data_IF_389405971480
#
_entry.id   IF_389405971480
#
_cell.length_a   1.000
_cell.length_b   1.000
_cell.length_c   1.000
_cell.angle_alpha   90.00
_cell.angle_beta   90.00
_cell.angle_gamma   90.00
#
_symmetry.space_group_name_H-M   'P 1'
#
loop_
_entity.id
_entity.type
_entity.pdbx_description
1 polymer ?
#
# COMPACT_ATOMS: atom_id res chain seq x y z
N UNK A 1 30.87 -14.28 25.89
CA UNK A 1 29.60 -14.12 25.25
C UNK A 1 29.48 -12.85 24.80
N UNK A 2 29.67 -11.59 23.61
CA UNK A 2 29.39 -10.63 23.18
C UNK A 2 28.11 -10.49 21.86
N UNK A 3 27.00 -10.53 22.49
CA UNK A 3 26.14 -10.13 21.30
C UNK A 3 25.26 -9.32 21.88
N UNK A 4 25.27 -8.75 23.40
CA UNK A 4 24.47 -7.95 23.99
C UNK A 4 23.55 -6.70 23.42
N UNK A 5 24.85 -6.25 22.77
CA UNK A 5 24.69 -4.81 21.87
C UNK A 5 23.74 -4.57 21.01
N UNK A 6 23.62 -5.47 20.52
CA UNK A 6 23.03 -5.66 18.66
C UNK A 6 21.14 -5.28 19.24
N UNK A 7 21.01 -5.97 20.11
CA UNK A 7 19.30 -5.21 20.59
C UNK A 7 19.06 -4.26 21.06
N UNK A 8 20.43 -3.22 21.25
CA UNK A 8 19.80 -2.20 22.16
C UNK A 8 19.90 -0.92 20.71
N UNK A 9 20.81 -1.11 19.99
CA UNK A 9 21.66 -0.42 18.58
C UNK A 9 19.96 -0.29 17.50
N UNK A 10 18.61 -0.61 17.67
CA UNK A 10 17.88 -0.68 16.69
C UNK A 10 17.04 -0.61 17.47
N UNK A 11 17.11 0.16 18.77
CA UNK A 11 16.12 1.08 19.75
C UNK A 11 15.94 2.60 18.85
N UNK A 12 15.35 2.20 17.81
CA UNK A 12 15.21 4.01 17.21
C UNK A 12 14.08 4.39 17.89
N UNK A 13 14.24 5.28 18.80
CA UNK A 13 13.44 6.01 19.38
C UNK A 13 11.92 6.90 18.50
N UNK A 14 10.81 5.77 19.41
CA UNK A 14 9.18 6.27 18.67
C UNK A 14 9.20 7.17 17.48
N UNK A 15 9.07 7.07 16.48
CA UNK A 15 8.91 8.10 15.28
C UNK A 15 6.88 7.19 15.40
N UNK A 16 6.66 8.46 16.02
CA UNK A 16 5.02 8.88 15.90
C UNK A 16 4.34 7.26 16.61
N UNK A 17 3.43 8.21 17.86
CA UNK A 17 2.53 7.40 18.81
C UNK A 17 1.28 8.00 18.32
N UNK A 18 1.03 8.96 17.27
CA UNK A 18 0.14 9.53 16.89
C UNK A 18 -0.63 8.41 15.63
N UNK A 19 -1.83 8.52 15.32
CA UNK A 19 -2.22 7.61 14.05
C UNK A 19 -2.69 8.58 13.15
N UNK A 20 -2.50 7.92 11.82
CA UNK A 20 -2.25 9.02 10.49
C UNK A 20 -3.20 9.58 10.10
N UNK A 21 -2.99 10.88 10.07
CA UNK A 21 -3.74 11.99 9.56
C UNK A 21 -4.98 11.38 8.28
N UNK A 22 -5.82 12.00 8.08
CA UNK A 22 -6.55 11.59 7.12
C UNK A 22 -6.24 11.89 5.62
N UNK A 23 -5.37 13.25 5.55
CA UNK A 23 -4.87 13.22 4.48
C UNK A 23 -3.90 12.48 4.46
N UNK A 24 -2.64 11.83 5.27
CA UNK A 24 -1.85 10.25 4.97
C UNK A 24 -2.35 9.76 4.50
N UNK A 25 -3.38 8.94 5.00
CA UNK A 25 -4.34 7.73 4.63
C UNK A 25 -5.24 8.28 3.29
N UNK A 26 -5.26 9.31 2.53
CA UNK A 26 -6.15 9.50 1.21
C UNK A 26 -4.90 9.12 0.47
N UNK A 27 -3.14 9.83 0.59
CA UNK A 27 -2.49 9.81 -0.16
C UNK A 27 -1.89 8.34 -0.57
N UNK A 28 -2.06 7.24 0.74
CA UNK A 28 -1.61 6.09 0.99
C UNK A 28 -2.94 5.23 -0.26
N UNK A 29 -4.25 5.49 0.19
CA UNK A 29 -4.85 4.91 -0.54
C UNK A 29 -5.15 4.95 -2.17
N UNK A 30 -4.84 6.36 -2.48
CA UNK A 30 -4.57 6.46 -3.99
C UNK A 30 -3.32 5.50 -4.43
N UNK A 31 -2.40 5.69 -3.91
CA UNK A 31 -0.73 4.56 -3.99
C UNK A 31 -1.44 3.33 -4.21
N UNK A 32 -2.38 2.77 -3.66
CA UNK A 32 -2.64 1.41 -3.11
C UNK A 32 -3.59 1.15 -4.10
N UNK A 33 -4.90 2.08 -4.38
CA UNK A 33 -5.49 1.89 -6.14
C UNK A 33 -5.22 1.89 -6.80
N UNK A 34 -3.94 2.61 -7.71
CA UNK A 34 -3.22 2.58 -8.77
C UNK A 34 -2.56 1.18 -9.03
N UNK A 35 -1.68 0.86 -7.62
CA UNK A 35 -0.86 -0.49 -7.19
C UNK A 35 -2.11 -1.45 -8.23
N UNK A 36 -3.16 -1.53 -7.77
CA UNK A 36 -4.06 -2.51 -8.44
C UNK A 36 -4.85 -2.65 -9.86
N UNK A 37 -4.71 -0.88 -10.03
CA UNK A 37 -5.66 -0.79 -11.26
C UNK A 37 -4.46 -1.57 -12.49
N UNK A 38 -3.00 -1.20 -12.23
CA UNK A 38 -2.04 -1.25 -13.14
C UNK A 38 -1.39 -2.87 -13.25
N UNK A 39 -2.10 -3.62 -12.25
CA UNK A 39 -2.11 -5.24 -11.85
C UNK A 39 -0.66 -5.49 -11.35
N UNK A 40 -0.08 -4.46 -10.59
CA UNK A 40 1.06 -4.60 -9.91
C UNK A 40 1.04 -5.22 -8.15
N UNK A 41 0.34 -5.66 -7.77
CA UNK A 41 -0.18 -6.14 -6.73
C UNK A 41 1.08 -7.47 -5.98
N UNK A 42 1.41 -8.13 -6.45
CA UNK A 42 1.95 -9.17 -6.54
C UNK A 42 3.67 -8.39 -6.30
N UNK A 43 3.73 -7.92 -7.24
CA UNK A 43 5.66 -7.14 -7.15
C UNK A 43 5.14 -6.27 -6.23
N UNK A 44 4.08 -5.45 -5.41
CA UNK A 44 3.91 -4.36 -4.62
C UNK A 44 3.85 -5.02 -3.49
N UNK A 45 3.59 -6.04 -3.07
CA UNK A 45 3.29 -6.52 -1.94
C UNK A 45 4.68 -7.51 -1.46
N UNK A 46 5.40 -7.95 -2.55
CA UNK A 46 6.87 -8.56 -2.48
C UNK A 46 7.36 -7.23 -2.16
N UNK A 47 7.95 -6.26 -2.88
CA UNK A 47 8.84 -5.59 -2.61
C UNK A 47 8.96 -4.63 -1.04
N UNK A 48 7.08 -4.44 -0.56
CA UNK A 48 7.11 -3.92 1.01
C UNK A 48 7.36 -5.03 1.63
N UNK A 49 7.31 -6.65 1.53
CA UNK A 49 7.33 -7.05 2.28
C UNK A 49 8.99 -7.25 2.51
N UNK A 50 9.80 -7.23 1.60
CA UNK A 50 10.80 -6.86 1.78
C UNK A 50 11.72 -5.51 2.54
N UNK A 51 10.77 -4.91 2.57
CA UNK A 51 11.28 -3.62 3.40
C UNK A 51 10.96 -3.68 4.70
N UNK A 52 10.45 -4.59 5.15
CA UNK A 52 9.48 -4.38 7.00
C UNK A 52 11.21 -4.98 7.29
N UNK A 53 12.46 -5.32 7.49
CA UNK A 53 13.69 -5.89 8.05
C UNK A 53 14.61 -4.91 8.12
N UNK A 54 14.08 -3.68 6.94
CA UNK A 54 14.75 -2.54 6.85
C UNK A 54 14.09 -1.42 8.11
N UNK A 55 14.82 -1.30 8.86
CA UNK A 55 14.20 0.56 9.52
C UNK A 55 14.45 1.32 8.84
N UNK A 56 14.64 1.29 7.50
CA UNK A 56 15.30 2.06 6.61
C UNK A 56 14.63 2.51 5.20
N UNK A 57 13.23 2.89 5.19
CA UNK A 57 12.84 3.61 3.88
C UNK A 57 13.47 5.03 4.47
N UNK A 58 14.29 5.23 4.48
CA UNK A 58 15.37 6.36 3.61
C UNK A 58 15.16 6.99 2.34
N UNK A 59 15.41 8.25 2.20
CA UNK A 59 14.97 8.95 0.87
C UNK A 59 15.45 8.05 -0.36
N UNK A 60 15.99 7.12 -0.69
CA UNK A 60 16.50 6.35 -1.66
C UNK A 60 15.64 5.76 -2.10
N UNK A 61 14.16 5.35 -1.49
CA UNK A 61 13.43 4.31 -1.69
C UNK A 61 12.21 5.36 -2.78
N UNK A 62 12.04 6.52 -2.24
CA UNK A 62 11.32 7.33 -2.45
C UNK A 62 11.85 8.14 -3.93
N UNK A 63 13.26 7.88 -4.42
CA UNK A 63 13.51 7.64 -5.84
C UNK A 63 13.40 6.63 -6.67
N UNK A 64 13.32 5.74 -6.43
CA UNK A 64 12.86 3.96 -6.91
C UNK A 64 11.37 4.43 -7.51
N UNK A 65 10.98 4.65 -6.45
CA UNK A 65 8.84 4.71 -6.63
C UNK A 65 8.85 6.64 -7.28
N UNK A 66 10.20 7.19 -7.32
CA UNK A 66 9.43 8.55 -8.22
C UNK A 66 8.67 8.74 -9.29
N UNK A 67 8.92 7.79 -10.53
CA UNK A 67 8.07 7.40 -11.67
C UNK A 67 6.83 7.34 -11.62
N UNK A 68 6.56 6.47 -10.18
CA UNK A 68 5.49 6.03 -9.93
C UNK A 68 4.38 7.62 -9.47
N UNK A 69 5.01 7.57 -7.92
CA UNK A 69 4.49 8.75 -7.30
C UNK A 69 4.36 9.83 -8.24
N UNK A 70 5.84 10.84 -8.73
CA UNK A 70 5.43 11.75 -9.95
C UNK A 70 4.36 11.48 -10.74
N UNK A 71 3.68 10.93 -11.07
CA UNK A 71 2.57 10.58 -12.20
C UNK A 71 0.84 10.22 -11.65
N UNK A 72 0.77 10.41 -9.81
CA UNK A 72 -0.32 9.80 -9.25
C UNK A 72 -0.32 10.78 -8.04
N UNK A 73 0.78 11.30 -7.61
CA UNK A 73 0.71 12.41 -6.06
C UNK A 73 1.43 14.11 -6.96
N UNK A 74 0.73 14.86 -6.45
CA UNK A 74 0.77 16.54 -6.72
C UNK A 74 0.96 17.23 -5.78
N UNK A 75 1.95 18.41 -5.65
CA UNK A 75 2.10 19.01 -4.83
C UNK A 75 2.16 18.22 -3.28
N UNK A 76 1.62 18.52 -2.06
CA UNK A 76 1.84 18.69 -0.94
C UNK A 76 1.85 16.77 -0.90
N UNK A 77 1.38 15.95 -1.38
CA UNK A 77 0.62 14.82 -1.31
C UNK A 77 2.09 13.98 -1.87
N UNK A 78 3.41 14.22 -1.53
CA UNK A 78 4.56 13.19 -1.93
C UNK A 78 4.74 13.47 -0.69
N UNK A 79 4.96 14.51 -0.14
CA UNK A 79 5.62 14.84 1.81
C UNK A 79 4.99 14.61 2.37
N UNK A 80 2.98 14.25 2.05
CA UNK A 80 2.35 13.31 2.97
C UNK A 80 2.66 11.82 3.14
N UNK A 81 2.37 11.50 1.77
CA UNK A 81 3.09 10.09 1.48
C UNK A 81 4.27 9.86 2.60
N UNK A 82 5.57 10.54 2.29
CA UNK A 82 6.52 10.17 2.99
C UNK A 82 6.57 10.09 4.10
N UNK A 83 5.75 11.27 4.92
CA UNK A 83 5.45 11.26 6.11
C UNK A 83 5.17 9.83 7.13
N UNK A 84 3.82 9.40 5.94
CA UNK A 84 3.17 8.03 6.34
C UNK A 84 4.00 7.22 6.50
N UNK A 85 4.96 6.83 5.54
CA UNK A 85 6.27 5.54 5.11
C UNK A 85 7.09 5.95 6.17
N UNK A 86 7.39 6.79 6.95
CA UNK A 86 7.89 7.03 7.99
C UNK A 86 7.59 5.88 9.55
N UNK A 87 6.25 5.66 9.18
CA UNK A 87 5.69 5.16 10.75
C UNK A 87 5.93 3.06 10.46
N UNK A 88 5.83 3.02 11.46
CA UNK A 88 6.46 1.45 11.73
C UNK A 88 5.18 0.08 11.04
N UNK A 89 3.77 1.29 10.85
CA UNK A 89 2.62 0.32 10.71
C UNK A 89 2.62 0.44 9.33
N UNK A 90 2.90 1.20 8.66
CA UNK A 90 2.91 1.87 7.21
C UNK A 90 2.81 0.67 6.14
N UNK A 91 4.17 -0.10 6.03
CA UNK A 91 4.39 -1.61 5.64
C UNK A 91 2.90 -2.29 5.15
N UNK A 92 2.32 -2.52 6.54
CA UNK A 92 1.53 -3.61 7.09
C UNK A 92 0.26 -3.05 6.39
N UNK A 93 -0.27 -1.66 6.44
CA UNK A 93 -1.12 -0.88 5.98
C UNK A 93 -1.32 -1.28 4.54
N UNK A 94 0.06 -0.53 4.28
CA UNK A 94 -0.02 -0.42 2.47
C UNK A 94 -0.34 -2.52 1.57
N UNK A 95 0.46 -3.08 2.40
CA UNK A 95 0.07 -4.41 1.99
C UNK A 95 -1.33 -4.68 1.93
N UNK A 96 -2.30 -4.77 3.19
CA UNK A 96 -3.46 -5.04 3.79
C UNK A 96 -4.37 -4.57 2.73
N UNK A 97 -4.38 -3.41 2.93
CA UNK A 97 -4.80 -2.35 1.56
C UNK A 97 -5.13 -2.90 0.35
N UNK A 98 -4.08 -3.06 -0.55
CA UNK A 98 -3.93 -3.53 -2.05
C UNK A 98 -4.70 -4.93 -1.91
N UNK A 99 -3.99 -5.69 -1.10
CA UNK A 99 -4.99 -7.02 -0.95
C UNK A 99 -6.29 -6.71 -0.71
N UNK A 100 -7.00 -5.89 -0.13
CA UNK A 100 -8.81 -5.78 0.04
C UNK A 100 -9.09 -4.95 -1.44
N UNK A 101 -8.33 -4.09 -1.95
CA UNK A 101 -8.79 -3.16 -3.28
C UNK A 101 -9.07 -4.57 -4.15
N UNK A 102 -7.79 -5.54 -4.26
CA UNK A 102 -7.54 -6.60 -5.12
C UNK A 102 -8.90 -7.45 -5.11
N UNK A 103 -8.89 -7.79 -3.74
CA UNK A 103 -10.58 -8.94 -3.69
C UNK A 103 -11.84 -7.91 -4.04
N UNK A 104 -11.59 -6.68 -3.88
CA UNK A 104 -12.96 -6.09 -4.16
C UNK A 104 -12.83 -5.92 -5.81
N UNK A 105 -11.94 -5.79 -6.53
CA UNK A 105 -11.81 -5.64 -8.08
C UNK A 105 -12.26 -6.91 -8.06
N UNK A 106 -11.82 -7.77 -7.84
CA UNK A 106 -11.83 -9.62 -8.48
C UNK A 106 -13.74 -9.72 -8.06
N UNK A 107 -14.31 -9.08 -7.29
CA UNK A 107 -15.52 -9.71 -6.79
C UNK A 107 -15.92 -8.95 -7.71
N UNK A 108 -16.22 -7.68 -8.56
CA UNK A 108 -16.70 -7.14 -9.38
C UNK A 108 -16.45 -7.73 -10.48
N UNK A 109 -15.90 -7.82 -11.29
CA UNK A 109 -15.58 -8.98 -12.07
C UNK A 109 -15.98 -10.24 -12.54
N UNK A 110 -16.52 -10.69 -10.92
CA UNK A 110 -17.03 -12.22 -11.03
C UNK A 110 -18.00 -12.13 -11.15
N UNK A 111 -19.24 -11.34 -10.50
CA UNK A 111 -20.20 -10.79 -11.05
C UNK A 111 -21.03 -11.16 -12.50
N UNK A 112 -21.43 -11.63 -13.19
CA UNK A 112 -21.69 -12.34 -14.42
C UNK A 112 -23.21 -11.50 -14.31
N UNK A 113 -23.27 -10.53 -15.55
CA UNK A 113 -24.39 -10.00 -16.04
C UNK A 113 -25.58 -11.29 -16.54
N UNK A 114 -26.13 -11.69 -15.40
CA UNK A 114 -27.64 -12.72 -15.61
C UNK A 114 -28.53 -12.73 -16.69
N UNK A 115 -27.66 -12.75 -18.05
CA UNK A 115 -28.62 -12.82 -19.24
C UNK A 115 -30.24 -12.82 -18.57
N UNK A 116 -31.65 -12.07 -18.70
CA UNK A 116 -32.28 -11.79 -18.78
C UNK A 116 -32.81 -12.02 -20.05
N UNK A 117 -33.13 -12.75 -20.59
CA UNK A 117 -34.08 -13.47 -21.55
C UNK A 117 -35.08 -15.02 -20.98
N UNK A 118 -35.46 -14.28 -20.03
CA UNK A 118 -37.01 -14.86 -20.47
C UNK A 118 -37.26 -15.12 -21.36
N UNK A 119 -37.93 -17.08 -21.03
CA UNK A 119 -39.27 -17.15 -21.45
C UNK A 119 -39.78 -16.71 -22.54
N UNK A 120 -39.95 -18.10 -23.77
CA UNK A 120 -40.76 -18.10 -24.46
C UNK A 120 -40.67 -20.41 -24.48
N UNK A 121 -41.40 -20.48 -23.40
CA UNK A 121 -42.91 -20.72 -23.59
C UNK A 121 -43.08 -21.51 -25.01
N UNK A 122 -43.15 -22.51 -24.11
CA UNK A 122 -43.73 -23.80 -25.39
C UNK A 122 -45.05 -23.47 -26.17
N UNK A 123 -44.78 -24.02 -27.36
CA UNK A 123 -45.96 -24.95 -28.02
C UNK A 123 -45.51 -25.73 -29.00
#
# INVERSE_FOLDING_TARGET
MPFQWLKHAFAVESATKDPPTPAQLAAAERICREIVRRRLTTPAIAFLEMSRPLNYVGAQTLHFFDPIMSALLEGDEHRRFAEFLERRDSIEHLCRRIEQIEAEAGAREGSPQRHRDTETQSD
#
